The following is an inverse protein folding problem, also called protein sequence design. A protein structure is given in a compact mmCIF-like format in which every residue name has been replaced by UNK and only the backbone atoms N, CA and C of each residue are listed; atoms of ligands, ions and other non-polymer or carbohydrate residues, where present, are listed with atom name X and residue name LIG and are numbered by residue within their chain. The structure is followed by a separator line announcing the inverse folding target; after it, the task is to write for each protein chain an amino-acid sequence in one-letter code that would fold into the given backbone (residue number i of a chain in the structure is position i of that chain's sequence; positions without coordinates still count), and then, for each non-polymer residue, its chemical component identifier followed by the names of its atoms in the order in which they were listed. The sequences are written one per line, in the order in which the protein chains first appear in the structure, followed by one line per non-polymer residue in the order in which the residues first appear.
data_IF_413603417270
#
_entry.id   IF_413603417270
#
_cell.length_a   1.000
_cell.length_b   1.000
_cell.length_c   1.000
_cell.angle_alpha   90.00
_cell.angle_beta   90.00
_cell.angle_gamma   90.00
#
_symmetry.space_group_name_H-M   'P 1'
#
loop_
_entity.id
_entity.type
_entity.pdbx_description
1 polymer ?
#
# COMPACT_ATOMS: atom_id res chain seq x y z
N UNK A 1 4.89 -5.00 -4.62
CA UNK A 1 5.37 -6.78 -3.75
C UNK A 1 6.30 -6.93 -4.81
N UNK A 2 7.58 -7.63 -4.92
CA UNK A 2 8.43 -8.26 -5.74
C UNK A 2 7.65 -9.51 -6.63
N UNK A 3 7.07 -10.13 -5.71
CA UNK A 3 6.72 -12.14 -6.22
C UNK A 3 5.45 -11.58 -7.46
N UNK A 4 4.94 -10.34 -7.52
CA UNK A 4 3.96 -10.55 -8.47
C UNK A 4 4.90 -10.12 -9.86
N UNK A 5 3.90 -11.04 -10.73
CA UNK A 5 3.95 -10.79 -11.97
C UNK A 5 4.38 -9.09 -12.80
N UNK A 6 5.48 -9.07 -13.61
CA UNK A 6 4.92 -7.80 -14.06
C UNK A 6 3.89 -6.70 -14.41
N UNK A 7 3.36 -7.81 -15.88
CA UNK A 7 2.18 -7.39 -16.77
C UNK A 7 1.01 -7.51 -15.73
N UNK A 8 1.04 -8.16 -14.63
CA UNK A 8 0.06 -7.78 -13.15
C UNK A 8 0.03 -6.61 -12.71
N UNK A 9 1.38 -6.17 -12.33
CA UNK A 9 1.91 -4.89 -11.48
C UNK A 9 1.13 -3.58 -12.30
N UNK A 10 1.27 -3.83 -14.24
CA UNK A 10 1.25 -3.27 -14.72
C UNK A 10 -0.24 -2.49 -14.74
N UNK A 11 -0.88 -3.80 -14.86
CA UNK A 11 -2.41 -3.69 -15.10
C UNK A 11 -3.19 -2.89 -13.87
N UNK A 12 -2.51 -2.97 -12.29
CA UNK A 12 -2.73 -2.35 -11.38
C UNK A 12 -2.27 -0.66 -11.57
N UNK A 13 -1.05 -0.46 -11.74
CA UNK A 13 -0.06 0.40 -11.90
C UNK A 13 -1.25 1.89 -12.63
N UNK A 14 -1.99 1.19 -13.76
CA UNK A 14 -2.61 2.33 -14.49
C UNK A 14 -3.91 2.12 -13.90
N UNK A 15 -4.90 1.74 -13.34
CA UNK A 15 -5.94 1.67 -12.22
C UNK A 15 -5.58 2.87 -10.86
N UNK A 16 -4.20 2.31 -10.37
CA UNK A 16 -3.75 3.03 -9.18
C UNK A 16 -2.75 4.60 -9.46
N UNK A 17 -2.81 4.99 -10.95
CA UNK A 17 -2.72 6.20 -11.03
C UNK A 17 -3.65 6.97 -11.01
N UNK A 18 -5.06 6.85 -11.77
CA UNK A 18 -6.12 6.91 -11.62
C UNK A 18 -6.84 7.74 -10.18
N UNK A 19 -6.49 6.37 -9.45
CA UNK A 19 -7.09 6.84 -7.93
C UNK A 19 -6.45 7.52 -7.47
N UNK A 20 -5.18 7.23 -7.68
CA UNK A 20 -3.79 8.48 -6.70
C UNK A 20 -4.36 9.70 -7.09
N UNK A 21 -4.88 10.26 -8.53
CA UNK A 21 -5.34 11.59 -8.71
C UNK A 21 -6.45 11.93 -8.05
N UNK A 22 -6.69 11.43 -7.32
CA UNK A 22 -7.88 11.77 -6.41
C UNK A 22 -7.96 12.04 -5.56
N UNK A 23 -6.84 11.21 -4.70
CA UNK A 23 -6.23 11.42 -3.09
C UNK A 23 -5.75 12.43 -2.81
N UNK A 24 -6.23 13.31 -1.72
CA UNK A 24 -5.60 14.56 -1.42
C UNK A 24 -4.97 14.42 0.05
N UNK A 25 -5.39 13.49 0.85
CA UNK A 25 -4.44 13.60 2.35
C UNK A 25 -4.83 12.21 2.61
N UNK A 26 -3.88 11.91 4.03
CA UNK A 26 -3.85 10.42 4.59
C UNK A 26 -5.26 10.08 4.70
N UNK A 27 -6.05 11.06 5.41
CA UNK A 27 -7.52 10.00 5.87
C UNK A 27 -8.19 9.52 4.40
N UNK A 28 -8.34 9.92 3.24
CA UNK A 28 -8.38 9.75 2.20
C UNK A 28 -7.85 8.36 1.57
N UNK A 29 -6.70 8.28 1.31
CA UNK A 29 -5.82 7.35 1.62
C UNK A 29 -6.09 6.14 2.37
N UNK A 30 -6.29 6.03 3.35
CA UNK A 30 -6.82 5.55 4.50
C UNK A 30 -7.68 4.63 4.33
N UNK A 31 -9.17 6.01 3.77
CA UNK A 31 -10.40 4.92 3.13
C UNK A 31 -10.19 4.52 2.52
N UNK A 32 -9.19 4.60 1.01
CA UNK A 32 -8.84 3.44 0.16
C UNK A 32 -8.31 2.30 0.37
N UNK A 33 -7.61 2.23 1.38
CA UNK A 33 -7.23 0.64 1.72
C UNK A 33 -8.40 -0.12 2.52
N UNK A 34 -8.96 0.86 3.38
CA UNK A 34 -10.46 0.37 3.88
C UNK A 34 -10.95 -0.27 2.52
N UNK A 35 -11.80 0.45 1.82
CA UNK A 35 -12.73 0.53 0.92
C UNK A 35 -11.92 -0.70 0.05
N UNK A 36 -10.91 -0.94 -0.38
CA UNK A 36 -10.56 -1.73 -1.05
C UNK A 36 -10.44 -3.47 -0.62
N UNK A 37 -10.22 -3.40 0.57
CA UNK A 37 -10.04 -4.56 1.37
C UNK A 37 -11.64 -5.18 1.54
N UNK A 38 -12.98 -4.30 1.79
CA UNK A 38 -14.19 -4.10 2.18
C UNK A 38 -14.78 -5.24 0.40
N UNK A 39 -14.22 -3.66 -0.59
CA UNK A 39 -14.55 -4.79 -1.38
C UNK A 39 -14.61 -6.49 -2.01
N UNK A 40 -13.26 -6.63 -1.65
CA UNK A 40 -12.38 -7.50 -1.93
C UNK A 40 -12.76 -8.53 -0.77
N UNK A 41 -13.59 -8.69 0.39
CA UNK A 41 -14.25 -9.37 1.36
C UNK A 41 -15.61 -9.66 0.43
N UNK A 42 -16.35 -8.43 0.15
CA UNK A 42 -17.48 -9.00 -0.39
C UNK A 42 -17.84 -9.83 -1.53
N UNK A 43 -16.59 -9.63 -2.43
CA UNK A 43 -16.23 -10.71 -3.37
C UNK A 43 -15.89 -12.21 -2.98
N UNK A 44 -15.04 -11.87 -2.02
CA UNK A 44 -14.50 -13.78 -1.63
C UNK A 44 -15.32 -14.27 -0.65
N UNK A 45 -16.11 -13.48 0.39
CA UNK A 45 -16.83 -13.91 1.46
C UNK A 45 -16.26 -13.79 2.47
N UNK A 46 -17.00 -13.80 4.25
CA UNK A 46 -16.63 -13.07 4.95
C UNK A 46 -15.68 -14.67 5.70
N UNK A 47 -14.91 -14.24 6.11
CA UNK A 47 -14.15 -15.23 7.09
C UNK A 47 -13.21 -14.86 7.65
N UNK A 48 -12.40 -15.36 8.82
CA UNK A 48 -11.66 -14.63 9.62
C UNK A 48 -9.99 -14.46 8.88
N UNK A 49 -9.78 -15.38 8.03
CA UNK A 49 -9.04 -15.85 6.86
C UNK A 49 -8.93 -14.92 5.87
N UNK A 50 -10.39 -14.14 5.47
CA UNK A 50 -9.79 -13.21 4.46
C UNK A 50 -9.78 -11.89 5.04
N UNK A 51 -10.33 -11.69 6.31
CA UNK A 51 -9.88 -10.41 6.73
C UNK A 51 -8.87 -9.87 7.48
N UNK A 52 -7.80 -11.11 7.95
CA UNK A 52 -6.18 -11.39 8.54
C UNK A 52 -5.68 -11.11 7.53
N UNK A 53 -5.87 -11.96 5.95
CA UNK A 53 -5.01 -12.01 4.78
C UNK A 53 -5.31 -10.55 4.81
N UNK A 54 -6.45 -9.71 4.76
CA UNK A 54 -6.84 -8.21 4.13
C UNK A 54 -5.88 -7.57 5.11
N UNK A 55 -5.75 -7.88 6.19
CA UNK A 55 -4.76 -6.76 7.90
C UNK A 55 -4.02 -6.94 7.47
N UNK A 56 -3.42 -8.35 7.11
CA UNK A 56 -2.11 -8.74 6.90
C UNK A 56 -1.34 -8.12 5.80
N UNK A 57 -2.09 -7.96 4.93
CA UNK A 57 -1.73 -7.54 3.24
C UNK A 57 -0.91 -6.07 3.48
N UNK A 58 -2.15 -5.44 4.21
CA UNK A 58 -1.54 -3.75 4.34
C UNK A 58 -0.57 -3.81 5.10
N UNK A 59 -0.53 -4.43 6.54
CA UNK A 59 0.98 -4.60 6.78
C UNK A 59 2.29 -4.29 6.35
N UNK A 60 2.51 -5.49 4.97
CA UNK A 60 3.18 -6.07 4.23
C UNK A 60 3.05 -4.76 3.69
N UNK A 61 2.67 -4.07 2.73
CA UNK A 61 2.55 -3.42 1.65
C UNK A 61 3.40 -2.04 2.49
N UNK A 62 2.96 -1.70 3.69
CA UNK A 62 3.21 -0.35 4.36
C UNK A 62 4.80 -1.05 4.88
N UNK A 63 5.21 -2.14 5.12
CA UNK A 63 6.82 -2.15 5.40
C UNK A 63 7.37 -2.26 4.01
N UNK A 64 7.43 -2.77 3.00
CA UNK A 64 7.72 -2.42 2.00
C UNK A 64 8.16 -1.13 1.51
N UNK A 65 6.68 -0.50 1.64
CA UNK A 65 6.79 1.50 0.90
C UNK A 65 7.80 1.71 1.91
N UNK A 66 8.06 1.04 3.35
CA UNK A 66 8.82 2.04 4.32
C UNK A 66 10.48 1.89 3.70
N UNK A 67 10.63 0.83 3.95
CA UNK A 67 11.85 0.22 3.04
C UNK A 67 12.05 0.82 1.53
N UNK A 68 11.55 0.38 0.57
CA UNK A 68 11.75 1.20 -0.42
C UNK A 68 11.71 2.62 -0.82
N UNK A 69 10.96 3.23 -0.36
CA UNK A 69 10.66 5.03 0.38
C UNK A 69 10.81 5.82 0.91
N UNK A 70 10.10 5.57 1.82
CA UNK A 70 10.55 6.21 3.61
C UNK A 70 12.63 6.50 4.07
N UNK A 71 12.66 4.77 4.04
CA UNK A 71 13.80 4.47 4.14
C UNK A 71 15.29 5.10 3.71
N UNK A 72 15.46 5.07 2.36
CA UNK A 72 15.96 5.80 1.46
C UNK A 72 16.09 7.70 1.62
N UNK A 73 15.03 8.16 1.79
CA UNK A 73 14.58 9.50 1.86
C UNK A 73 15.21 10.05 3.33
N UNK A 74 15.20 8.99 4.46
CA UNK A 74 15.52 9.20 6.11
C UNK A 74 17.42 9.27 5.50
N UNK A 75 17.67 8.18 5.00
CA UNK A 75 18.71 8.65 4.88
C UNK A 75 19.58 9.39 4.44
N UNK A 76 19.22 10.56 3.75
CA UNK A 76 19.35 11.50 2.66
C UNK A 76 19.04 12.59 3.99
N UNK A 77 18.00 12.18 4.93
CA UNK A 77 17.90 13.41 5.89
C UNK A 77 19.20 13.41 6.98
N UNK A 78 19.32 12.26 6.95
CA UNK A 78 20.69 11.71 8.17
C UNK A 78 22.01 12.09 7.47
N UNK A 79 22.40 12.31 6.53
CA UNK A 79 23.42 13.24 5.61
C UNK A 79 23.45 14.41 5.95
N UNK A 80 22.12 15.36 5.44
CA UNK A 80 21.50 16.61 5.43
C UNK A 80 22.16 16.83 7.17
N UNK A 81 21.59 16.65 7.90
CA UNK A 81 20.90 17.15 9.56
C UNK A 81 22.07 16.37 10.63
N UNK A 82 22.83 15.41 10.25
CA UNK A 82 22.96 14.79 11.17
C UNK A 82 22.11 13.45 11.44
N UNK A 83 22.13 12.53 12.11
CA UNK A 83 21.78 11.17 12.75
C UNK A 83 20.91 11.42 13.74
N UNK A 84 19.95 10.95 14.50
CA UNK A 84 19.47 10.84 15.68
C UNK A 84 20.67 10.34 16.47
#
# INVERSE_FOLDING_TARGET
MPYIPENRREFFDNLLRQCAGHVQNEGELNYCFYKLATLLIEKTGESYANLSMCSSAMEHAKLEWYRKRLAPYEDRKIAEHGDI
#
